data_IF_642015831902
#
_entry.id   IF_642015831902
#
_cell.length_a   1.000
_cell.length_b   1.000
_cell.length_c   1.000
_cell.angle_alpha   90.00
_cell.angle_beta   90.00
_cell.angle_gamma   90.00
#
_symmetry.space_group_name_H-M   'P 1'
#
loop_
_entity.id
_entity.type
_entity.pdbx_description
1 polymer ?
#
# COMPACT_ATOMS: atom_id res chain seq x y z
N UNK A 1 15.29 -17.86 -23.08
CA UNK A 1 15.51 -16.71 -21.70
C UNK A 1 14.23 -16.80 -21.38
N UNK A 2 13.46 -17.68 -19.89
CA UNK A 2 12.74 -17.32 -19.13
C UNK A 2 12.71 -15.76 -18.63
N UNK A 3 11.87 -14.67 -19.11
CA UNK A 3 11.52 -13.61 -18.47
C UNK A 3 11.21 -13.42 -17.19
N UNK A 4 11.88 -13.00 -16.06
CA UNK A 4 11.76 -12.79 -14.94
C UNK A 4 9.83 -12.40 -14.51
N UNK A 5 9.22 -11.99 -15.63
CA UNK A 5 8.11 -11.13 -15.08
C UNK A 5 7.27 -11.95 -15.99
N UNK A 6 5.67 -12.81 -15.54
CA UNK A 6 4.69 -12.89 -15.88
C UNK A 6 4.05 -11.46 -16.99
N UNK A 7 3.62 -12.33 -18.20
CA UNK A 7 3.02 -11.67 -19.13
C UNK A 7 1.53 -10.73 -18.49
N UNK A 8 1.39 -9.06 -18.82
CA UNK A 8 0.38 -8.61 -17.95
C UNK A 8 -0.83 -9.76 -18.00
N UNK A 9 -1.80 -10.55 -19.32
CA UNK A 9 -2.61 -11.61 -18.80
C UNK A 9 -2.23 -12.36 -17.21
N UNK A 10 -1.34 -13.35 -17.66
CA UNK A 10 -1.32 -14.09 -16.53
C UNK A 10 -1.03 -13.60 -15.05
N UNK A 11 -0.26 -12.23 -15.08
CA UNK A 11 -0.63 -11.83 -13.41
C UNK A 11 -1.81 -11.60 -13.31
N UNK A 12 -2.57 -11.02 -14.22
CA UNK A 12 -4.03 -10.29 -14.09
C UNK A 12 -4.80 -11.65 -13.46
N UNK A 13 -4.93 -12.76 -14.00
CA UNK A 13 -5.51 -14.01 -13.71
C UNK A 13 -4.49 -14.20 -12.18
N UNK A 14 -3.27 -14.42 -12.33
CA UNK A 14 -2.77 -14.62 -10.73
C UNK A 14 -3.23 -13.46 -9.59
N UNK A 15 -3.49 -12.41 -10.00
CA UNK A 15 -3.98 -11.64 -9.09
C UNK A 15 -5.70 -12.03 -8.24
N UNK A 16 -6.65 -12.49 -9.36
CA UNK A 16 -7.76 -13.09 -8.97
C UNK A 16 -7.95 -14.07 -8.62
N UNK A 17 -7.02 -15.05 -8.93
CA UNK A 17 -6.96 -16.38 -7.98
C UNK A 17 -5.98 -15.99 -6.73
N UNK A 18 -5.25 -15.35 -6.51
CA UNK A 18 -4.77 -14.86 -5.14
C UNK A 18 -5.72 -14.26 -4.01
N UNK A 19 -7.24 -13.35 -5.20
CA UNK A 19 -8.05 -12.68 -4.74
C UNK A 19 -9.34 -13.68 -4.29
N UNK A 20 -9.40 -14.68 -4.26
CA UNK A 20 -10.33 -15.86 -4.33
C UNK A 20 -9.65 -16.88 -3.62
N UNK A 21 -8.21 -17.00 -2.57
CA UNK A 21 -7.81 -17.89 -2.14
C UNK A 21 -7.96 -17.07 -0.41
N UNK A 22 -7.91 -15.55 -0.92
CA UNK A 22 -8.40 -14.98 0.53
C UNK A 22 -9.53 -15.32 1.19
N UNK A 23 -10.63 -15.46 -0.06
CA UNK A 23 -11.97 -15.54 0.57
C UNK A 23 -12.06 -17.01 0.92
N UNK A 24 -10.98 -17.44 0.75
CA UNK A 24 -11.71 -19.18 1.24
C UNK A 24 -10.80 -19.33 2.30
N UNK A 25 -9.62 -18.49 2.34
CA UNK A 25 -8.69 -18.79 3.48
C UNK A 25 -9.88 -18.72 5.13
N UNK A 26 -9.25 -19.59 6.31
CA UNK A 26 -9.65 -19.89 7.49
C UNK A 26 -9.79 -18.16 8.29
N UNK A 27 -10.61 -18.09 8.84
CA UNK A 27 -11.09 -16.62 9.72
C UNK A 27 -9.68 -16.30 10.71
N UNK A 28 -9.39 -17.23 11.70
CA UNK A 28 -8.41 -17.65 12.36
C UNK A 28 -6.89 -17.22 11.51
N UNK A 29 -6.56 -17.85 10.81
CA UNK A 29 -5.28 -17.46 9.99
C UNK A 29 -5.53 -16.01 9.24
N UNK A 30 -6.60 -15.72 8.51
CA UNK A 30 -6.76 -14.49 7.92
C UNK A 30 -6.36 -13.31 8.68
N UNK A 31 -7.05 -13.30 10.23
CA UNK A 31 -7.06 -12.61 11.58
C UNK A 31 -5.77 -12.41 12.12
N UNK A 32 -4.78 -13.85 12.37
CA UNK A 32 -3.85 -13.56 12.61
C UNK A 32 -2.24 -12.75 11.48
N UNK A 33 -2.68 -12.86 10.43
CA UNK A 33 -2.15 -12.44 8.80
C UNK A 33 -2.34 -10.94 9.00
N UNK A 34 -3.20 -10.52 9.10
CA UNK A 34 -4.00 -9.44 9.36
C UNK A 34 -3.30 -8.26 10.63
N UNK A 35 -3.12 -8.85 11.73
CA UNK A 35 -2.47 -8.65 12.84
C UNK A 35 -0.93 -8.60 12.63
N UNK A 36 -0.42 -9.22 11.86
CA UNK A 36 0.53 -9.18 11.24
C UNK A 36 1.21 -8.43 10.34
N UNK A 37 0.61 -8.21 9.32
CA UNK A 37 1.03 -7.05 8.30
C UNK A 37 0.29 -5.96 9.09
N UNK A 38 -0.65 -5.49 9.62
CA UNK A 38 -0.84 -4.20 10.37
C UNK A 38 0.62 -3.81 11.35
N UNK A 39 1.42 -4.37 12.32
CA UNK A 39 2.36 -4.78 12.97
C UNK A 39 3.64 -4.08 11.90
N UNK A 40 4.04 -4.58 10.96
CA UNK A 40 4.85 -4.31 10.15
C UNK A 40 5.06 -3.30 9.31
N UNK A 41 3.41 -2.63 9.05
CA UNK A 41 3.82 -1.84 8.10
C UNK A 41 3.51 -0.61 9.08
N UNK A 42 3.28 -0.44 10.30
CA UNK A 42 3.24 0.51 11.65
C UNK A 42 4.99 0.90 11.95
N UNK A 43 5.47 -0.31 11.99
CA UNK A 43 7.29 -0.28 12.05
C UNK A 43 7.67 0.94 11.09
N UNK A 44 7.44 0.05 9.98
CA UNK A 44 7.98 1.24 8.63
C UNK A 44 7.30 2.71 8.86
N UNK A 45 6.09 2.78 8.98
CA UNK A 45 5.77 3.99 9.72
C UNK A 45 6.34 4.48 10.66
N UNK A 46 7.01 4.00 11.65
CA UNK A 46 7.99 4.32 12.68
C UNK A 46 9.40 4.84 12.54
N UNK A 47 9.71 4.13 11.74
CA UNK A 47 11.15 4.10 11.22
C UNK A 47 11.31 5.18 10.29
N UNK A 48 10.25 5.89 9.45
CA UNK A 48 10.74 6.79 7.96
C UNK A 48 10.00 7.98 9.13
N UNK A 49 9.03 8.07 10.17
CA UNK A 49 9.02 9.45 10.85
C UNK A 49 9.69 9.59 11.57
N UNK A 50 10.79 8.90 12.36
CA UNK A 50 11.79 8.78 13.53
C UNK A 50 13.52 8.88 12.50
N UNK A 51 12.64 9.12 11.26
CA UNK A 51 13.72 9.99 9.98
C UNK A 51 13.56 11.02 9.81
N UNK A 52 12.66 11.77 9.59
CA UNK A 52 11.85 12.83 9.18
C UNK A 52 11.70 14.04 10.31
N UNK A 53 11.24 13.00 11.56
CA UNK A 53 11.14 14.35 12.70
C UNK A 53 12.67 14.48 13.44
N UNK A 54 13.69 13.41 12.87
CA UNK A 54 15.28 13.48 13.79
C UNK A 54 15.60 14.63 12.67
N UNK A 55 15.66 14.81 11.44
CA UNK A 55 16.40 15.65 10.68
C UNK A 55 15.86 16.87 10.56
N UNK A 56 15.15 17.90 11.78
CA UNK A 56 14.57 19.08 11.94
C UNK A 56 15.60 20.01 10.83
N UNK A 57 16.57 20.19 10.81
CA UNK A 57 17.37 21.28 10.16
C UNK A 57 17.47 20.92 8.25
N UNK A 58 17.02 19.63 7.90
CA UNK A 58 16.46 19.26 6.46
C UNK A 58 15.35 19.97 6.36
N UNK A 59 14.03 19.86 6.98
CA UNK A 59 12.95 20.39 6.95
C UNK A 59 12.66 22.28 6.80
N UNK A 60 13.75 22.91 7.51
CA UNK A 60 14.13 24.31 7.41
C UNK A 60 14.77 24.76 5.62
N UNK A 61 15.32 23.58 5.57
CA UNK A 61 16.17 24.11 4.56
C UNK A 61 15.84 23.75 3.40
N UNK A 62 14.68 22.76 3.12
CA UNK A 62 13.81 22.29 1.87
C UNK A 62 12.70 21.43 2.35
N UNK A 63 11.32 21.88 2.56
CA UNK A 63 10.48 21.10 2.77
C UNK A 63 10.23 19.81 1.96
N UNK A 64 10.68 19.32 0.61
CA UNK A 64 10.66 18.37 -0.10
C UNK A 64 11.46 17.54 0.39
N UNK A 65 12.53 17.65 0.81
CA UNK A 65 13.91 16.71 1.07
C UNK A 65 13.10 15.68 2.10
N UNK A 66 12.82 16.20 3.15
CA UNK A 66 12.15 15.23 4.56
C UNK A 66 11.11 14.13 3.85
N UNK A 67 10.68 14.98 2.70
CA UNK A 67 9.17 13.88 1.68
C UNK A 67 9.70 12.83 0.97
N UNK A 68 10.60 12.97 0.32
CA UNK A 68 11.67 11.84 -0.47
C UNK A 68 12.31 11.22 0.49
N UNK A 69 12.77 11.69 1.68
CA UNK A 69 13.16 10.30 2.54
C UNK A 69 11.66 9.59 3.44
N UNK A 70 10.84 10.16 3.64
CA UNK A 70 9.43 9.47 4.22
C UNK A 70 9.11 8.55 3.41
N UNK A 71 9.30 9.17 1.81
CA UNK A 71 9.05 7.82 0.93
C UNK A 71 9.93 6.70 0.83
N UNK A 72 10.53 7.20 0.99
CA UNK A 72 12.21 6.41 0.60
C UNK A 72 12.13 5.41 1.81
N UNK A 73 11.89 5.68 2.64
CA UNK A 73 12.35 4.72 4.13
C UNK A 73 10.77 4.13 4.21
N UNK A 74 9.38 4.30 3.81
CA UNK A 74 8.41 4.35 4.63
C UNK A 74 8.22 2.09 3.78
N UNK A 75 8.38 2.26 2.30
CA UNK A 75 8.16 0.78 1.83
C UNK A 75 9.43 0.13 2.26
N UNK A 76 10.48 0.26 2.92
CA UNK A 76 11.14 -0.68 3.38
C UNK A 76 10.31 -1.46 4.36
N UNK A 77 9.77 -0.84 5.34
CA UNK A 77 8.79 -1.68 6.15
C UNK A 77 7.51 -2.67 5.41
N UNK A 78 7.40 -2.54 4.40
CA UNK A 78 6.15 -3.30 3.35
C UNK A 78 6.92 -4.30 2.46
N UNK A 79 8.35 -4.23 2.25
CA UNK A 79 9.46 -4.98 1.80
C UNK A 79 9.71 -5.92 3.29
N UNK A 80 9.88 -5.84 3.90
CA UNK A 80 10.09 -6.09 5.35
C UNK A 80 8.79 -7.27 5.81
N UNK A 81 7.70 -6.53 5.38
CA UNK A 81 6.88 -7.86 5.70
C UNK A 81 6.51 -8.66 4.18
N UNK A 82 7.28 -8.58 3.22
CA UNK A 82 6.99 -9.12 2.26
C UNK A 82 8.13 -10.65 2.13
N UNK A 83 9.47 -10.05 2.69
CA UNK A 83 10.69 -10.71 2.36
C UNK A 83 10.81 -11.93 4.01
N UNK A 84 10.79 -10.91 5.03
CA UNK A 84 11.29 -11.60 5.84
C UNK A 84 10.40 -11.78 7.14
N UNK A 85 9.07 -11.58 7.02
CA UNK A 85 7.91 -11.68 8.66
C UNK A 85 9.14 -11.35 9.61
N UNK A 86 9.50 -10.29 10.01
CA UNK A 86 10.61 -9.58 11.05
C UNK A 86 9.45 -8.68 11.81
N UNK A 87 9.78 -8.35 13.13
CA UNK A 87 8.78 -7.70 14.59
C UNK A 87 9.73 -6.96 14.25
N UNK A 88 9.52 -5.32 14.31
CA UNK A 88 10.24 -4.43 15.06
C UNK A 88 9.28 -3.90 16.24
N UNK A 89 9.82 -4.02 17.36
CA UNK A 89 8.99 -3.60 18.80
C UNK A 89 9.66 -2.11 19.18
N UNK A 90 9.02 -1.36 19.06
CA UNK A 90 9.48 0.11 19.47
C UNK A 90 8.89 0.63 20.91
N UNK A 91 9.99 1.42 22.16
CA UNK A 91 9.56 1.51 23.01
C UNK A 91 10.18 2.58 24.13
N UNK A 92 11.27 3.13 23.03
CA UNK A 92 11.97 4.49 23.02
C UNK A 92 11.92 6.09 22.80
N UNK A 93 11.62 5.81 20.88
CA UNK A 93 11.86 7.06 20.92
C UNK A 93 10.68 7.69 20.66
N UNK A 94 9.65 7.15 21.27
CA UNK A 94 7.89 7.75 21.02
C UNK A 94 8.12 9.31 22.02
N UNK A 95 8.43 9.10 23.29
CA UNK A 95 8.35 10.29 24.38
C UNK A 95 9.35 11.32 23.93
N UNK A 96 9.83 11.23 22.69
CA UNK A 96 11.04 12.38 21.93
C UNK A 96 10.47 13.56 22.06
N UNK A 97 10.70 14.66 21.70
CA UNK A 97 10.26 15.84 21.82
C UNK A 97 9.91 16.36 19.91
N UNK A 98 11.43 16.02 19.42
CA UNK A 98 11.07 15.89 17.82
C UNK A 98 9.84 14.71 17.05
N UNK A 99 9.85 13.87 17.81
CA UNK A 99 9.44 12.79 17.35
C UNK A 99 7.88 12.76 17.91
N UNK A 100 7.03 13.31 18.85
CA UNK A 100 5.90 13.73 19.23
C UNK A 100 5.46 15.09 18.71
N UNK A 101 6.29 16.54 18.78
CA UNK A 101 5.85 17.29 17.39
C UNK A 101 5.47 17.01 16.22
N UNK A 102 6.72 16.36 15.62
CA UNK A 102 5.98 15.99 13.94
C UNK A 102 5.08 15.02 13.88
N UNK A 103 4.57 13.95 14.91
CA UNK A 103 3.78 13.20 14.86
C UNK A 103 2.28 13.70 14.60
N UNK A 104 2.14 14.94 15.78
CA UNK A 104 1.14 15.34 16.16
C UNK A 104 1.05 16.71 14.92
N UNK A 105 1.88 17.53 14.36
CA UNK A 105 1.68 18.28 12.98
C UNK A 105 1.36 17.35 12.10
N UNK A 106 2.09 16.19 11.67
CA UNK A 106 1.71 15.43 10.03
C UNK A 106 0.18 15.38 10.28
N UNK A 107 -0.59 14.60 11.36
CA UNK A 107 -1.86 14.36 11.70
C UNK A 107 -2.91 15.63 11.51
N UNK A 108 -2.50 16.52 12.17
CA UNK A 108 -2.95 18.11 12.17
C UNK A 108 -3.15 18.37 10.55
N UNK A 109 -2.32 18.79 10.11
CA UNK A 109 -2.03 19.15 8.33
C UNK A 109 -2.90 18.32 7.62
N UNK A 110 -2.48 17.21 7.97
CA UNK A 110 -2.66 15.79 6.83
C UNK A 110 -4.41 15.52 6.75
N UNK A 111 -5.44 15.45 8.75
CA UNK A 111 -6.39 15.31 8.49
C UNK A 111 -6.98 16.00 9.30
N UNK A 112 -6.62 16.86 10.33
CA UNK A 112 -7.64 17.77 11.44
C UNK A 112 -7.58 19.04 10.55
N UNK A 113 -6.84 19.89 9.69
CA UNK A 113 -6.87 21.43 8.95
C UNK A 113 -7.69 20.63 7.61
N UNK A 114 -7.30 19.67 6.86
CA UNK A 114 -7.63 19.17 5.58
C UNK A 114 -9.18 18.46 5.30
N UNK A 115 -9.56 19.11 4.43
CA UNK A 115 -11.38 19.20 4.29
C UNK A 115 -11.50 17.41 4.02
N UNK A 116 -12.87 17.42 3.81
CA UNK A 116 -13.02 15.71 4.09
C UNK A 116 -12.98 15.00 2.68
N UNK A 117 -13.22 16.03 1.41
CA UNK A 117 -13.60 15.55 -0.45
C UNK A 117 -11.77 15.41 -0.37
N UNK A 118 -10.90 16.26 0.36
CA UNK A 118 -9.10 16.50 -0.39
C UNK A 118 -8.98 14.74 0.31
N UNK A 119 -9.21 14.51 1.63
CA UNK A 119 -8.58 13.62 2.06
C UNK A 119 -9.34 12.00 1.70
N UNK A 120 -10.34 12.28 1.18
CA UNK A 120 -11.20 10.68 0.53
C UNK A 120 -10.60 11.21 -0.99
N UNK A 121 -10.04 11.99 -2.00
CA UNK A 121 -9.41 12.08 -3.40
C UNK A 121 -8.17 11.44 -2.83
N UNK A 122 -7.37 12.00 -2.16
CA UNK A 122 -5.93 11.25 -1.59
C UNK A 122 -5.79 10.10 -1.34
N UNK A 123 -7.13 9.85 -0.52
CA UNK A 123 -6.83 8.02 -0.19
C UNK A 123 -7.38 7.46 -1.73
N UNK A 124 -8.19 7.49 -2.64
CA UNK A 124 -8.26 6.95 -3.72
C UNK A 124 -7.39 6.67 -4.42
N UNK A 125 -6.17 7.85 -4.47
CA UNK A 125 -4.95 8.12 -4.99
C UNK A 125 -4.01 6.59 -4.27
N UNK A 126 -4.22 7.04 -2.79
CA UNK A 126 -3.29 5.60 -2.03
C UNK A 126 -3.81 3.97 -2.70
N UNK A 127 -5.29 4.21 -2.39
CA UNK A 127 -5.82 2.61 -2.73
C UNK A 127 -5.32 2.23 -3.82
N UNK A 128 -5.33 2.71 -4.99
CA UNK A 128 -4.69 2.46 -6.47
C UNK A 128 -3.40 2.35 -5.99
N UNK A 129 -2.57 3.34 -5.95
CA UNK A 129 -0.99 3.25 -6.14
C UNK A 129 -0.86 1.51 -5.28
N UNK A 130 -1.43 1.31 -4.31
CA UNK A 130 -0.83 0.41 -3.06
C UNK A 130 -1.54 -1.03 -4.15
N UNK A 131 -2.82 -1.14 -4.21
CA UNK A 131 -3.30 -2.64 -5.19
C UNK A 131 -2.20 -2.21 -6.56
N UNK A 132 -1.42 -1.41 -7.44
CA UNK A 132 -0.95 -1.58 -8.56
C UNK A 132 0.37 -1.87 -7.91
N UNK A 133 1.23 -1.06 -6.84
CA UNK A 133 2.00 -2.31 -6.37
C UNK A 133 2.17 -3.76 -6.05
N UNK A 134 1.28 -4.28 -5.52
CA UNK A 134 0.61 -5.68 -5.18
C UNK A 134 0.05 -6.30 -6.65
N UNK A 135 -0.08 -5.55 -7.46
CA UNK A 135 -0.20 -6.50 -9.05
C UNK A 135 1.14 -6.48 -9.91
N UNK A 136 2.18 -5.10 -9.71
CA UNK A 136 3.43 -5.32 -10.11
C UNK A 136 4.19 -6.38 -9.32
N UNK A 137 4.44 -6.55 -8.09
CA UNK A 137 4.64 -7.52 -7.37
C UNK A 137 4.39 -9.20 -7.67
N UNK A 138 3.08 -9.50 -8.22
CA UNK A 138 2.37 -10.44 -8.76
C UNK A 138 3.33 -10.77 -10.38
N UNK A 139 3.21 -9.59 -10.89
CA UNK A 139 4.20 -10.03 -12.43
C UNK A 139 5.58 -10.54 -12.46
N UNK A 140 6.15 -9.97 -11.20
CA UNK A 140 7.48 -10.36 -11.17
C UNK A 140 7.78 -11.78 -10.02
N UNK A 141 8.41 -12.17 -10.79
CA UNK A 141 9.21 -13.64 -10.15
C UNK A 141 10.24 -13.76 -9.32
N UNK A 142 11.48 -12.69 -9.70
CA UNK A 142 12.51 -12.36 -9.01
C UNK A 142 12.39 -11.61 -7.72
N UNK A 143 12.66 -11.88 -6.50
CA UNK A 143 13.09 -11.22 -5.42
C UNK A 143 13.14 -10.07 -5.03
N UNK A 144 14.41 -9.05 -6.29
CA UNK A 144 14.92 -8.24 -6.23
C UNK A 144 13.51 -7.43 -7.14
N UNK A 145 13.41 -7.64 -8.04
CA UNK A 145 12.42 -7.19 -9.09
C UNK A 145 10.70 -7.14 -8.12
N UNK A 146 10.50 -7.89 -7.52
CA UNK A 146 9.53 -7.90 -6.67
C UNK A 146 9.23 -6.78 -5.40
N UNK A 147 10.49 -6.61 -4.92
CA UNK A 147 10.61 -5.74 -3.98
C UNK A 147 10.65 -4.20 -4.48
N UNK A 148 11.46 -4.16 -5.44
CA UNK A 148 10.80 -2.97 -6.34
C UNK A 148 10.21 -2.20 -7.18
N UNK A 149 9.32 -3.16 -7.42
CA UNK A 149 8.05 -3.21 -7.95
C UNK A 149 6.80 -2.90 -6.97
N UNK A 150 7.38 -3.76 -5.65
CA UNK A 150 6.96 -2.86 -4.42
C UNK A 150 6.87 -1.44 -4.01
N UNK A 151 8.36 -1.52 -4.06
CA UNK A 151 8.38 -0.04 -3.21
C UNK A 151 8.32 0.97 -4.26
N UNK A 152 8.15 1.64 -5.29
CA UNK A 152 7.73 2.51 -6.46
C UNK A 152 6.79 2.99 -5.86
N UNK A 153 6.12 2.60 -6.48
CA UNK A 153 4.08 3.19 -6.14
C UNK A 153 4.33 3.51 -4.47
N UNK A 154 4.43 2.72 -4.14
CA UNK A 154 4.01 3.14 -2.32
C UNK A 154 5.11 4.09 -1.88
N UNK A 155 6.88 4.49 -2.50
CA UNK A 155 7.34 5.43 -2.52
C UNK A 155 6.75 6.95 -3.06
N UNK A 156 5.57 7.02 -3.98
CA UNK A 156 5.22 7.77 -4.85
C UNK A 156 3.80 8.18 -3.62
N UNK A 157 3.11 7.78 -3.41
CA UNK A 157 2.33 7.45 -2.59
C UNK A 157 2.41 8.35 -1.28
N UNK A 158 3.24 7.80 -0.89
CA UNK A 158 3.87 8.52 0.53
C UNK A 158 4.63 10.00 0.66
N UNK A 159 4.96 9.81 -0.76
CA UNK A 159 5.89 11.37 -0.77
C UNK A 159 4.67 12.29 -1.44
N UNK A 160 3.82 11.85 -2.20
CA UNK A 160 2.43 12.87 -2.49
C UNK A 160 1.33 12.85 -1.16
N UNK A 161 1.77 12.45 0.35
CA UNK A 161 1.27 12.81 1.22
C UNK A 161 0.05 11.81 0.92
N UNK A 162 -0.20 10.58 0.09
CA UNK A 162 -1.58 10.01 0.05
C UNK A 162 -1.95 8.87 1.53
N UNK A 163 -2.96 9.65 2.06
CA UNK A 163 -3.26 8.77 3.38
C UNK A 163 -3.44 7.32 3.33
N UNK A 164 -2.98 6.40 4.21
CA UNK A 164 -3.19 4.76 3.70
C UNK A 164 -4.02 4.79 4.89
N UNK A 165 -5.20 3.54 4.99
CA UNK A 165 -6.11 3.37 6.10
C UNK A 165 -5.06 2.89 7.18
N UNK A 166 -4.30 1.57 7.46
CA UNK A 166 -3.33 1.17 8.22
C UNK A 166 -2.49 1.89 8.93
N UNK A 167 -1.68 3.00 7.83
CA UNK A 167 -0.74 3.86 8.60
C UNK A 167 -1.47 4.91 9.50
N UNK A 168 -2.61 5.37 9.01
CA UNK A 168 -3.49 6.68 9.71
C UNK A 168 -4.16 5.69 11.09
N UNK A 169 -4.11 4.43 11.27
CA UNK A 169 -4.65 4.08 12.28
C UNK A 169 -3.65 3.89 13.10
N UNK A 170 -1.88 3.31 12.99
CA UNK A 170 -1.10 3.65 13.65
C UNK A 170 -0.91 5.44 14.38
N UNK A 171 -0.59 5.96 13.15
CA UNK A 171 -0.04 7.80 12.94
C UNK A 171 -1.32 8.21 13.98
N UNK A 172 -2.81 8.40 13.60
CA UNK A 172 -3.90 8.55 14.50
C UNK A 172 -3.91 8.63 15.64
N UNK A 173 -3.84 7.03 16.36
CA UNK A 173 -3.70 6.74 17.80
C UNK A 173 -2.86 7.09 18.47
N UNK A 174 -1.48 7.17 17.64
CA UNK A 174 -0.35 7.66 18.35
C UNK A 174 -0.47 8.96 18.87
N UNK A 175 -0.88 10.03 17.50
CA UNK A 175 -0.89 11.60 17.15
C UNK A 175 -1.76 11.92 18.84
N UNK A 176 -2.99 10.84 18.80
CA UNK A 176 -3.93 10.94 20.29
C UNK A 176 -3.55 10.79 21.55
N UNK A 177 -2.82 9.78 21.63
CA UNK A 177 -1.61 9.62 22.91
C UNK A 177 -1.16 10.35 23.33
N UNK A 178 -0.48 11.28 22.45
CA UNK A 178 0.80 11.94 22.16
C UNK A 178 0.04 13.57 22.92
N UNK A 179 -1.32 13.46 22.58
CA UNK A 179 -2.03 14.68 23.16
C UNK A 179 -2.14 15.68 22.27
N UNK A 180 -2.20 15.30 21.01
CA UNK A 180 -2.97 16.33 19.66
C UNK A 180 -4.56 16.39 19.64
N UNK A 181 -4.97 17.74 19.10
CA UNK A 181 -6.14 17.94 18.83
C UNK A 181 -6.99 16.75 19.08
N UNK A 182 -7.13 16.02 18.26
CA UNK A 182 -7.64 14.59 17.34
C UNK A 182 -8.51 13.71 18.91
N UNK A 183 -9.52 13.92 18.62
CA UNK A 183 -10.82 13.34 19.48
C UNK A 183 -11.45 11.91 19.21
N UNK A 184 -11.30 10.91 19.77
CA UNK A 184 -11.62 9.92 19.13
C UNK A 184 -13.39 10.07 18.35
N UNK A 185 -14.07 10.48 18.26
CA UNK A 185 -14.82 10.83 16.96
C UNK A 185 -14.44 11.90 16.00
N UNK A 186 -13.44 12.44 16.14
CA UNK A 186 -12.68 12.96 15.05
C UNK A 186 -11.87 11.97 13.99
N UNK A 187 -11.52 11.21 15.07
CA UNK A 187 -10.32 9.86 14.09
C UNK A 187 -11.36 9.36 13.68
N UNK A 188 -12.47 8.87 13.93
CA UNK A 188 -12.99 8.00 12.94
C UNK A 188 -14.02 8.74 12.18
N UNK A 189 -14.61 9.84 12.12
CA UNK A 189 -15.40 10.71 11.10
C UNK A 189 -14.61 10.91 10.02
N UNK A 190 -13.30 11.75 10.29
CA UNK A 190 -12.63 12.68 9.80
C UNK A 190 -11.31 11.94 9.10
N UNK A 191 -10.95 11.08 9.94
CA UNK A 191 -9.55 9.75 9.48
C UNK A 191 -10.43 8.30 8.74
N UNK A 192 -10.42 7.60 9.76
CA UNK A 192 -11.08 6.28 9.29
C UNK A 192 -11.78 6.11 8.13
N UNK A 193 -13.03 6.53 8.40
CA UNK A 193 -13.86 6.40 6.90
C UNK A 193 -13.42 6.84 5.78
N UNK A 194 -13.48 8.22 5.76
CA UNK A 194 -12.99 8.76 4.01
C UNK A 194 -11.62 8.50 3.87
N UNK A 195 -11.02 8.09 4.25
CA UNK A 195 -9.65 6.89 3.99
C UNK A 195 -9.68 5.60 3.49
N UNK A 196 -10.67 4.98 4.45
CA UNK A 196 -10.98 3.58 4.24
C UNK A 196 -12.12 3.50 2.78
N UNK A 197 -12.78 4.19 2.78
CA UNK A 197 -13.73 4.07 1.48
C UNK A 197 -13.01 4.66 0.47
N UNK A 198 -11.97 5.38 0.53
CA UNK A 198 -11.21 6.07 -0.39
C UNK A 198 -10.57 4.55 -1.23
N UNK A 199 -9.48 3.94 -0.16
CA UNK A 199 -8.64 3.32 -0.31
C UNK A 199 -9.11 1.87 -0.50
N UNK A 200 -10.42 1.69 -0.52
CA UNK A 200 -11.72 0.28 -1.23
C UNK A 200 -11.69 0.40 -2.50
N UNK A 201 -12.55 2.10 -3.03
CA UNK A 201 -12.59 2.26 -3.89
C UNK A 201 -11.29 2.76 -4.70
N UNK A 202 -9.90 3.69 -4.37
CA UNK A 202 -9.33 3.28 -5.47
C UNK A 202 -8.70 1.72 -5.93
N UNK A 203 -8.32 0.93 -4.95
CA UNK A 203 -8.05 -0.35 -5.33
C UNK A 203 -9.14 -1.22 -6.55
N UNK A 204 -10.10 -1.00 -5.48
CA UNK A 204 -11.48 -2.06 -6.55
C UNK A 204 -11.80 -1.40 -8.34
N UNK A 205 -11.73 0.14 -8.35
CA UNK A 205 -12.05 0.94 -9.54
C UNK A 205 -10.84 0.51 -10.48
N UNK A 206 -9.47 0.82 -9.88
CA UNK A 206 -8.50 1.05 -11.09
C UNK A 206 -8.39 -0.08 -11.01
N UNK A 207 -7.03 -0.82 -10.02
CA UNK A 207 -7.20 -2.32 -10.45
C UNK A 207 -7.96 -3.46 -9.97
N UNK A 208 -8.77 -3.09 -9.92
CA UNK A 208 -9.63 -4.93 -9.48
C UNK A 208 -10.33 -4.70 -10.63
N UNK A 209 -11.17 -3.35 -11.44
CA UNK A 209 -12.05 -3.41 -12.26
C UNK A 209 -11.04 -3.68 -13.96
N UNK A 210 -8.95 -3.22 -13.60
CA UNK A 210 -8.71 -3.98 -14.94
C UNK A 210 -8.40 -5.20 -14.75
N UNK A 211 -8.24 -5.72 -13.94
CA UNK A 211 -7.96 -7.35 -13.32
C UNK A 211 -9.06 -7.94 -14.24
N UNK A 212 -10.04 -7.49 -13.83
CA UNK A 212 -12.00 -8.11 -14.10
C UNK A 212 -11.88 -7.85 -15.60
N UNK A 213 -11.49 -7.07 -16.55
CA UNK A 213 -11.78 -6.56 -17.71
C UNK A 213 -11.05 -7.84 -18.21
N UNK A 214 -9.67 -7.92 -18.45
CA UNK A 214 -8.38 -8.77 -18.55
C UNK A 214 -9.28 -10.11 -18.44
N UNK A 215 -9.72 -10.24 -17.34
CA UNK A 215 -10.30 -12.10 -17.07
C UNK A 215 -11.76 -11.86 -18.77
N UNK A 216 -12.81 -11.25 -18.62
CA UNK A 216 -13.32 -11.63 -19.04
C UNK A 216 -13.17 -11.43 -20.47
N UNK A 217 -11.86 -10.29 -21.20
CA UNK A 217 -11.74 -10.61 -22.30
C UNK A 217 -11.01 -12.01 -22.73
N UNK A 218 -10.91 -12.68 -22.05
CA UNK A 218 -9.88 -13.98 -22.19
C UNK A 218 -11.27 -14.75 -22.44
N UNK A 219 -12.16 -15.11 -21.03
CA UNK A 219 -13.34 -16.36 -21.53
C UNK A 219 -14.66 -16.01 -22.71
N UNK A 220 -14.60 -14.51 -22.89
CA UNK A 220 -15.16 -14.26 -24.30
C UNK A 220 -14.64 -15.18 -25.69
N UNK A 221 -12.91 -14.99 -25.67
CA UNK A 221 -12.06 -15.53 -26.58
C UNK A 221 -12.42 -17.65 -26.53
N UNK A 222 -12.32 -17.83 -25.31
CA UNK A 222 -12.36 -19.64 -25.22
C UNK A 222 -13.93 -19.44 -25.58
N UNK A 223 -14.71 -18.99 -25.20
CA UNK A 223 -16.03 -19.10 -25.69
C UNK A 223 -15.94 -19.25 -27.04
N UNK A 224 -15.84 -18.12 -27.92
CA UNK A 224 -15.67 -17.71 -29.29
C UNK A 224 -14.88 -18.92 -30.13
N UNK A 225 -14.19 -19.76 -29.62
CA UNK A 225 -12.96 -20.51 -30.57
C UNK A 225 -13.79 -22.35 -30.08
N UNK A 226 -14.77 -22.55 -29.24
CA UNK A 226 -15.55 -23.43 -29.27
C UNK A 226 -14.72 -24.78 -28.68
N UNK A 227 -13.74 -24.59 -28.24
CA UNK A 227 -12.92 -25.77 -27.63
C UNK A 227 -12.31 -25.93 -26.06
N UNK A 228 -13.02 -27.24 -25.78
CA UNK A 228 -12.69 -27.44 -24.60
C UNK A 228 -11.58 -27.99 -24.58
N UNK A 229 -10.62 -27.81 -24.89
CA UNK A 229 -8.83 -27.90 -24.60
C UNK A 229 -8.45 -26.61 -25.44
N UNK A 230 -8.61 -25.54 -24.95
CA UNK A 230 -8.46 -23.86 -25.86
C UNK A 230 -7.21 -24.14 -26.03
N UNK A 231 -5.80 -24.79 -26.17
CA UNK A 231 -4.44 -24.45 -26.78
C UNK A 231 -4.34 -25.24 -27.81
N UNK A 232 -5.24 -25.85 -28.58
CA UNK A 232 -4.37 -25.72 -30.11
C UNK A 232 -2.90 -25.02 -30.43
N UNK A 233 -1.24 -24.71 -29.97
CA UNK A 233 -0.55 -24.50 -30.85
C UNK A 233 -0.77 -23.16 -31.15
N UNK A 234 -0.53 -22.52 -30.24
CA UNK A 234 -0.30 -20.94 -30.50
C UNK A 234 1.37 -21.12 -30.27
N UNK A 235 1.68 -21.69 -31.32
CA UNK A 235 2.95 -21.30 -32.10
C UNK A 235 3.50 -19.62 -31.47
N UNK A 236 3.96 -19.20 -30.53
CA UNK A 236 4.66 -17.94 -30.84
C UNK A 236 5.30 -18.25 -31.72
N UNK A 237 5.68 -18.04 -32.84
CA UNK A 237 6.54 -17.54 -33.91
C UNK A 237 7.46 -16.96 -32.95
N UNK A 238 8.18 -18.11 -32.88
CA UNK A 238 10.03 -17.31 -32.64
C UNK A 238 10.23 -16.54 -34.38
N UNK A 239 10.11 -15.67 -34.68
CA UNK A 239 10.29 -14.63 -35.85
C UNK A 239 11.14 -13.37 -35.74
N UNK A 240 12.72 -14.05 -35.84
CA UNK A 240 13.55 -13.22 -35.76
C UNK A 240 14.22 -11.86 -34.86
#
# INVERSE_FOLDING_TARGET
MSTGALPPKKAAEKTLETGVHHLEEDLQLTFLKNIYGALLISAGGLLSLTLVTGTPGLSETNPGLPRILQGITFPIGLVLVYLVGAELYTGYPMCEDPFKSGTVSMVSEDIIESQWHIIFLRAILCGWLVTFSMMLGTQNQDGISKALALHLPFFISTAAKCPHTVEYMYLGSTAMFLGSRMSVGMFIWKCLIPITLGNTIGGGLFTGAYSWWVHLYCDDKKAAHGDGNGWGNVRLDDDE
#
